data_IF_503544456786
#
_entry.id   IF_503544456786
#
_cell.length_a   1.000
_cell.length_b   1.000
_cell.length_c   1.000
_cell.angle_alpha   90.00
_cell.angle_beta   90.00
_cell.angle_gamma   90.00
#
_symmetry.space_group_name_H-M   'P 1'
#
loop_
_entity.id
_entity.type
_entity.pdbx_description
1 polymer ?
#
# COMPACT_ATOMS: atom_id res chain seq x y z
N UNK A 1 -20.58 9.40 -21.64
CA UNK A 1 -18.96 9.80 -21.54
C UNK A 1 -18.71 9.51 -22.99
N UNK A 2 -18.22 10.27 -23.38
CA UNK A 2 -17.51 10.61 -25.00
C UNK A 2 -16.33 9.64 -24.68
N UNK A 3 -16.47 8.37 -25.90
CA UNK A 3 -14.95 7.23 -26.04
C UNK A 3 -14.49 8.60 -26.83
N UNK A 4 -13.84 9.53 -26.51
CA UNK A 4 -12.57 10.11 -27.61
C UNK A 4 -10.99 8.79 -27.35
N UNK A 5 -11.48 8.32 -27.68
CA UNK A 5 -9.66 7.76 -28.09
C UNK A 5 -8.59 9.18 -28.40
N UNK A 6 -8.01 9.12 -27.83
CA UNK A 6 -7.21 10.39 -27.50
C UNK A 6 -6.02 9.40 -28.31
N UNK A 7 -5.54 10.43 -29.23
CA UNK A 7 -4.07 9.89 -30.12
C UNK A 7 -2.96 10.24 -28.72
N UNK A 8 -2.48 9.32 -28.21
CA UNK A 8 -1.64 9.46 -27.24
C UNK A 8 -0.14 10.09 -27.73
N UNK A 9 0.22 10.04 -28.71
CA UNK A 9 1.36 10.74 -29.52
C UNK A 9 1.28 12.25 -29.22
N UNK A 10 -0.49 12.89 -29.37
CA UNK A 10 -0.41 13.99 -29.40
C UNK A 10 -0.41 15.05 -28.05
N UNK A 11 0.11 14.18 -27.29
CA UNK A 11 -0.30 15.08 -25.60
C UNK A 11 1.70 15.20 -25.10
N UNK A 12 1.35 16.42 -24.71
CA UNK A 12 2.64 17.14 -24.30
C UNK A 12 3.42 16.72 -22.74
N UNK A 13 3.90 15.15 -22.93
CA UNK A 13 4.39 14.42 -21.94
C UNK A 13 5.88 14.27 -22.62
N UNK A 14 6.54 14.11 -21.23
CA UNK A 14 8.24 13.39 -21.67
C UNK A 14 8.72 12.09 -22.42
N UNK A 15 9.58 12.18 -22.86
CA UNK A 15 10.03 11.55 -23.98
C UNK A 15 9.88 9.56 -23.72
N UNK A 16 9.67 9.52 -21.97
CA UNK A 16 10.06 8.25 -21.54
C UNK A 16 8.13 8.16 -21.39
N UNK A 17 7.73 8.86 -20.89
CA UNK A 17 6.13 8.79 -20.78
C UNK A 17 5.57 7.89 -22.92
N UNK A 18 5.93 9.22 -23.64
CA UNK A 18 5.72 8.69 -25.07
C UNK A 18 6.00 7.57 -25.56
N UNK A 19 7.21 6.95 -25.35
CA UNK A 19 7.60 5.94 -25.71
C UNK A 19 6.70 4.78 -24.33
N UNK A 20 6.67 4.51 -23.39
CA UNK A 20 5.47 4.07 -22.45
C UNK A 20 4.12 3.61 -23.46
N UNK A 21 3.79 5.21 -23.54
CA UNK A 21 2.16 5.20 -24.12
C UNK A 21 2.33 3.98 -25.70
N UNK A 22 3.53 4.98 -26.54
CA UNK A 22 3.54 3.84 -27.75
C UNK A 22 3.51 2.01 -27.43
N UNK A 23 4.34 2.06 -26.79
CA UNK A 23 4.61 0.00 -26.24
C UNK A 23 3.14 -0.29 -25.62
N UNK A 24 2.09 0.13 -25.09
CA UNK A 24 0.93 0.53 -24.80
C UNK A 24 -0.36 0.32 -25.88
N UNK A 25 -0.29 1.34 -26.31
CA UNK A 25 -1.13 1.51 -27.47
C UNK A 25 -0.63 0.06 -28.85
N UNK A 26 0.54 -0.35 -28.49
CA UNK A 26 0.96 -1.70 -29.45
C UNK A 26 0.63 -2.70 -28.46
N UNK A 27 -0.19 -3.02 -27.66
CA UNK A 27 -0.33 -4.14 -26.59
C UNK A 27 -2.13 -3.50 -26.84
N UNK A 28 -2.43 -3.03 -27.14
CA UNK A 28 -4.31 -2.06 -27.70
C UNK A 28 -4.59 -2.19 -26.22
N UNK A 29 -3.91 -1.59 -25.51
CA UNK A 29 -4.02 -1.33 -24.07
C UNK A 29 -5.41 -0.31 -24.03
N UNK A 30 -5.85 0.37 -24.22
CA UNK A 30 -6.98 1.00 -24.71
C UNK A 30 -8.39 0.13 -24.48
N UNK A 31 -8.53 -0.79 -25.05
CA UNK A 31 -9.51 -1.96 -24.96
C UNK A 31 -9.53 -2.89 -24.02
N UNK A 32 -8.37 -3.06 -23.22
CA UNK A 32 -8.51 -4.69 -22.77
C UNK A 32 -8.13 -4.19 -20.65
N UNK A 33 -8.40 -4.39 -20.17
CA UNK A 33 -8.18 -4.74 -18.67
C UNK A 33 -6.57 -4.52 -18.66
N UNK A 34 -5.95 -4.45 -17.48
CA UNK A 34 -4.83 -4.39 -17.34
C UNK A 34 -4.18 -5.55 -17.15
N UNK A 35 -4.98 -6.42 -16.44
CA UNK A 35 -4.75 -8.12 -16.08
C UNK A 35 -4.22 -8.51 -17.68
N UNK A 36 -5.04 -8.63 -18.53
CA UNK A 36 -5.39 -9.30 -20.03
C UNK A 36 -4.03 -8.51 -20.85
N UNK A 37 -3.71 -7.08 -20.50
CA UNK A 37 -2.83 -6.65 -21.21
C UNK A 37 -1.03 -7.41 -20.95
N UNK A 38 -0.86 -7.29 -19.48
CA UNK A 38 -0.15 -7.68 -19.08
C UNK A 38 0.56 -9.53 -19.37
N UNK A 39 -1.28 -10.27 -19.37
CA UNK A 39 -0.94 -11.46 -19.57
C UNK A 39 -0.53 -11.93 -21.12
N UNK A 40 -0.90 -11.35 -22.14
CA UNK A 40 -1.21 -11.38 -23.33
C UNK A 40 -0.16 -11.99 -24.32
N UNK A 41 0.04 -12.48 -25.02
CA UNK A 41 1.25 -13.02 -25.65
C UNK A 41 2.12 -11.83 -26.44
N UNK A 42 1.68 -11.10 -26.76
CA UNK A 42 2.56 -9.74 -27.21
C UNK A 42 3.37 -8.98 -26.23
N UNK A 43 2.40 -8.65 -24.86
CA UNK A 43 3.37 -8.47 -23.85
C UNK A 43 4.71 -9.23 -23.77
N UNK A 44 4.49 -10.66 -23.85
CA UNK A 44 5.59 -11.65 -23.11
C UNK A 44 6.42 -11.40 -24.16
N UNK A 45 6.34 -11.37 -25.97
CA UNK A 45 6.65 -10.97 -26.53
C UNK A 45 7.36 -9.80 -26.53
N UNK A 46 7.66 -8.67 -25.82
CA UNK A 46 8.63 -7.69 -25.59
C UNK A 46 10.12 -7.45 -25.19
N UNK A 47 10.90 -7.12 -25.46
CA UNK A 47 12.36 -7.27 -24.49
C UNK A 47 12.33 -7.48 -23.11
N UNK A 48 13.18 -7.84 -22.45
CA UNK A 48 12.42 -7.15 -20.92
C UNK A 48 12.72 -5.70 -20.21
N UNK A 49 13.48 -5.31 -21.03
CA UNK A 49 13.61 -4.29 -20.86
C UNK A 49 12.19 -3.23 -21.23
N UNK A 50 11.87 -3.63 -22.15
CA UNK A 50 10.21 -2.74 -22.63
C UNK A 50 9.30 -3.49 -21.58
N UNK A 51 9.56 -4.77 -21.05
CA UNK A 51 8.50 -5.34 -20.06
C UNK A 51 8.90 -4.41 -19.01
N UNK A 52 9.77 -4.48 -18.10
CA UNK A 52 10.10 -3.60 -17.09
C UNK A 52 9.86 -1.58 -16.65
N UNK A 53 9.81 -1.17 -18.14
CA UNK A 53 9.77 0.21 -18.15
C UNK A 53 7.88 0.31 -18.21
N UNK A 54 7.49 -0.73 -19.06
CA UNK A 54 5.68 -0.50 -18.75
C UNK A 54 5.37 -0.96 -17.00
N UNK A 55 5.88 -2.32 -16.44
CA UNK A 55 5.71 -2.75 -15.06
C UNK A 55 6.41 -2.48 -13.94
N UNK A 56 7.16 -1.36 -13.94
CA UNK A 56 7.71 -0.87 -12.78
C UNK A 56 7.57 0.82 -13.02
N UNK A 57 7.69 1.55 -11.85
CA UNK A 57 7.63 2.94 -12.23
C UNK A 57 8.63 3.41 -10.80
N UNK A 58 9.82 3.49 -10.61
CA UNK A 58 10.86 3.89 -9.71
C UNK A 58 10.32 5.02 -9.09
N UNK A 59 9.50 5.94 -9.29
CA UNK A 59 9.31 7.07 -9.09
C UNK A 59 7.90 6.95 -8.08
N UNK A 60 7.12 5.99 -8.79
CA UNK A 60 5.95 5.42 -7.89
C UNK A 60 5.98 4.39 -7.31
N UNK A 61 7.44 3.79 -6.74
CA UNK A 61 7.40 3.06 -5.64
C UNK A 61 8.48 3.59 -4.62
N UNK A 62 9.22 4.86 -4.60
CA UNK A 62 9.46 5.86 -3.91
C UNK A 62 8.23 6.66 -3.07
N UNK A 63 7.36 7.12 -4.06
CA UNK A 63 6.45 8.32 -3.70
C UNK A 63 4.99 7.60 -3.45
N UNK A 64 4.75 6.46 -3.61
CA UNK A 64 3.14 5.51 -3.28
C UNK A 64 2.45 6.40 -4.01
N UNK A 65 1.64 6.72 -2.84
CA UNK A 65 0.04 7.24 -3.32
C UNK A 65 0.46 9.13 -3.24
N UNK A 66 1.91 9.55 -2.61
CA UNK A 66 1.79 10.90 -2.89
C UNK A 66 2.29 11.28 -4.61
N UNK A 67 2.79 10.21 -5.24
CA UNK A 67 3.34 10.11 -6.53
C UNK A 67 1.54 10.33 -7.26
N UNK A 68 0.60 9.22 -6.84
CA UNK A 68 -0.81 9.83 -7.37
C UNK A 68 -1.28 10.98 -7.88
N UNK A 69 -1.02 11.93 -6.18
CA UNK A 69 -1.54 12.89 -6.36
C UNK A 69 -0.72 13.78 -7.24
N UNK A 70 0.60 13.78 -7.34
CA UNK A 70 1.62 14.87 -8.20
C UNK A 70 0.93 14.77 -9.61
N UNK A 71 0.95 13.50 -9.88
CA UNK A 71 0.15 13.17 -11.18
C UNK A 71 -1.14 13.14 -11.46
N UNK A 72 -2.05 13.95 -10.63
CA UNK A 72 -3.19 14.57 -11.03
C UNK A 72 -4.55 13.40 -10.81
N UNK A 73 -4.12 11.88 -10.00
CA UNK A 73 -5.03 10.67 -9.88
C UNK A 73 -5.30 10.83 -8.67
N UNK A 74 -6.25 11.78 -8.42
CA UNK A 74 -6.69 11.92 -6.68
C UNK A 74 -7.28 10.81 -5.89
N UNK A 75 -8.46 10.33 -7.01
CA UNK A 75 -8.97 8.69 -6.57
C UNK A 75 -8.29 7.92 -6.86
N UNK A 76 -7.35 7.41 -7.18
CA UNK A 76 -6.69 6.65 -6.58
C UNK A 76 -5.35 6.61 -5.88
N UNK A 77 -4.76 7.94 -5.87
CA UNK A 77 -4.21 8.01 -4.38
C UNK A 77 -5.42 7.80 -3.01
N UNK A 78 -6.29 8.36 -3.59
CA UNK A 78 -6.82 7.91 -2.28
C UNK A 78 -7.58 6.43 -1.54
N UNK A 79 -7.56 5.98 -2.97
CA UNK A 79 -7.75 4.84 -2.61
C UNK A 79 -6.30 3.67 -2.16
N UNK A 80 -4.94 4.23 -2.66
CA UNK A 80 -3.80 3.77 -2.16
C UNK A 80 -2.96 4.00 -0.78
N UNK A 81 -3.69 5.20 -0.37
CA UNK A 81 -3.96 5.80 1.11
C UNK A 81 -4.51 4.95 1.90
N UNK A 82 -5.74 4.36 1.47
CA UNK A 82 -7.02 3.73 2.56
C UNK A 82 -5.96 2.21 2.37
N UNK A 83 -5.71 1.96 0.93
CA UNK A 83 -5.13 0.40 1.43
C UNK A 83 -3.38 0.44 1.78
N UNK A 84 -3.10 1.29 2.15
CA UNK A 84 -1.79 1.53 2.73
C UNK A 84 -2.13 1.58 4.38
N UNK A 85 -2.82 2.61 4.82
CA UNK A 85 -3.58 2.21 6.13
C UNK A 85 -3.82 1.24 6.58
N UNK A 86 -4.77 0.30 6.09
CA UNK A 86 -5.37 -0.94 6.33
C UNK A 86 -4.01 -1.67 6.11
N UNK A 87 -3.26 -1.86 5.42
CA UNK A 87 -2.15 -2.60 5.30
C UNK A 87 -1.03 -2.41 6.80
N UNK A 88 -1.34 -1.20 7.50
CA UNK A 88 -0.15 -0.72 8.57
C UNK A 88 -1.19 -1.30 9.78
N UNK A 89 -2.44 -1.45 9.58
CA UNK A 89 -3.11 -1.03 11.04
C UNK A 89 -3.11 -3.11 10.95
N UNK A 90 -3.39 -3.72 9.93
CA UNK A 90 -2.77 -5.18 9.65
C UNK A 90 -1.71 -5.63 10.36
N UNK A 91 -0.67 -5.03 10.17
CA UNK A 91 0.45 -5.49 10.68
C UNK A 91 1.10 -5.42 11.79
N UNK A 92 0.63 -4.16 12.09
CA UNK A 92 0.31 -3.83 13.57
C UNK A 92 -0.85 -4.33 14.90
N UNK A 93 -1.40 -4.62 14.31
CA UNK A 93 -2.49 -5.81 14.43
C UNK A 93 -1.98 -6.85 14.74
N UNK A 94 -0.81 -8.11 13.87
CA UNK A 94 -0.43 -9.30 13.95
C UNK A 94 0.76 -9.22 14.89
N UNK A 95 1.40 -8.20 14.45
CA UNK A 95 2.78 -7.87 15.91
C UNK A 95 2.21 -7.87 16.84
N UNK A 96 0.70 -7.26 17.47
CA UNK A 96 0.07 -7.26 18.73
C UNK A 96 -0.57 -8.80 19.00
N UNK A 97 -1.14 -9.73 18.42
CA UNK A 97 -1.59 -11.04 18.91
C UNK A 97 -0.68 -12.12 18.66
N UNK A 98 0.35 -11.95 17.88
CA UNK A 98 1.56 -13.04 17.86
C UNK A 98 2.85 -12.74 18.35
N UNK A 99 2.98 -11.23 19.10
CA UNK A 99 4.17 -10.93 19.66
C UNK A 99 5.38 -11.00 19.02
N UNK A 100 5.44 -11.03 18.02
CA UNK A 100 6.24 -11.14 16.21
C UNK A 100 6.68 -9.86 16.52
N UNK A 101 7.53 -9.40 15.65
CA UNK A 101 8.19 -8.17 15.25
C UNK A 101 8.54 -8.31 14.04
N UNK A 102 7.75 -7.41 13.19
CA UNK A 102 8.00 -7.42 11.79
C UNK A 102 8.76 -6.12 11.20
N UNK A 103 9.43 -6.79 10.32
CA UNK A 103 10.58 -5.17 10.23
C UNK A 103 9.95 -4.45 9.51
N UNK A 104 10.53 -2.77 9.89
CA UNK A 104 9.49 -1.83 9.04
C UNK A 104 9.88 -1.63 7.98
N UNK A 105 10.23 -1.72 7.08
CA UNK A 105 10.56 -2.05 5.77
C UNK A 105 9.43 -2.84 5.04
N UNK A 106 8.71 -4.09 5.55
CA UNK A 106 7.29 -4.24 5.46
C UNK A 106 6.11 -3.55 5.37
N UNK A 107 6.46 -2.90 5.84
CA UNK A 107 5.28 -1.63 6.43
C UNK A 107 4.60 -0.56 5.26
N UNK A 108 6.16 -0.19 4.33
CA UNK A 108 5.96 0.47 3.29
C UNK A 108 6.47 0.08 1.60
N UNK A 109 7.16 -1.24 1.93
CA UNK A 109 7.54 -1.70 0.85
C UNK A 109 6.52 -2.31 -0.16
N UNK A 110 5.33 -2.92 0.65
CA UNK A 110 4.81 -3.87 -0.18
C UNK A 110 3.75 -2.40 -0.78
N UNK A 111 3.43 -1.94 0.04
CA UNK A 111 2.04 -0.74 -0.65
C UNK A 111 2.72 0.45 -1.73
N UNK A 112 4.37 0.34 -1.51
CA UNK A 112 4.83 1.11 -2.61
C UNK A 112 5.51 -0.04 -3.89
N UNK A 113 5.18 -1.29 -3.34
CA UNK A 113 6.03 -2.07 -4.86
C UNK A 113 4.20 -1.80 -6.18
N UNK A 114 2.84 -2.29 -5.18
CA UNK A 114 1.57 -1.69 -6.02
C UNK A 114 1.66 -0.57 -6.66
N UNK A 115 2.09 0.24 -5.73
CA UNK A 115 1.77 1.92 -6.44
C UNK A 115 2.91 1.74 -7.84
N UNK A 116 3.92 1.19 -7.83
CA UNK A 116 4.96 1.45 -8.69
C UNK A 116 4.46 0.33 -9.98
N UNK A 117 3.87 -0.99 -9.90
CA UNK A 117 3.35 -1.31 -10.83
C UNK A 117 2.39 -1.28 -11.66
N UNK A 118 1.23 -0.41 -10.91
CA UNK A 118 0.18 0.66 -11.09
C UNK A 118 0.18 1.36 -11.80
N UNK A 119 1.02 2.44 -11.35
CA UNK A 119 0.97 3.75 -11.84
C UNK A 119 1.43 3.72 -13.61
N UNK A 120 2.29 3.27 -13.83
CA UNK A 120 2.27 3.53 -15.40
C UNK A 120 1.04 3.40 -15.87
N UNK A 121 0.33 2.38 -15.93
CA UNK A 121 -0.86 2.04 -16.57
C UNK A 121 -2.11 2.85 -16.33
N UNK A 122 -1.93 3.22 -15.11
CA UNK A 122 -2.86 4.36 -14.56
C UNK A 122 -2.61 5.64 -15.28
N UNK A 123 -1.55 6.24 -15.24
CA UNK A 123 -1.49 7.47 -15.75
C UNK A 123 -1.53 7.24 -17.01
N UNK A 124 -1.51 6.59 -17.90
CA UNK A 124 -2.14 5.82 -19.41
C UNK A 124 -3.75 6.28 -19.56
N UNK A 125 -4.06 5.16 -19.24
CA UNK A 125 -5.63 5.20 -18.73
C UNK A 125 -6.24 6.24 -18.63
N UNK A 126 -5.44 7.13 -17.42
CA UNK A 126 -6.09 8.25 -17.25
C UNK A 126 -5.82 9.71 -18.07
N UNK A 127 -4.92 9.67 -18.80
CA UNK A 127 -4.22 10.57 -20.12
C UNK A 127 -5.80 10.52 -21.52
N UNK A 128 -5.37 8.57 -21.92
CA UNK A 128 -6.10 8.47 -23.09
C UNK A 128 -7.31 7.99 -22.92
N UNK A 129 -7.81 7.96 -21.69
CA UNK A 129 -9.62 7.61 -21.62
C UNK A 129 -10.55 8.62 -20.45
N UNK A 130 -9.21 9.34 -20.06
CA UNK A 130 -10.00 9.92 -18.64
C UNK A 130 -10.53 9.35 -17.34
N UNK A 131 -10.01 8.35 -17.40
CA UNK A 131 -10.18 7.35 -16.20
C UNK A 131 -9.77 7.74 -14.93
N UNK A 132 -10.88 8.21 -13.97
CA UNK A 132 -10.52 8.58 -12.78
C UNK A 132 -10.19 7.72 -11.51
N UNK A 133 -11.15 6.29 -12.01
CA UNK A 133 -10.71 5.35 -10.63
C UNK A 133 -10.93 4.19 -11.70
N UNK A 134 -10.41 2.70 -11.13
CA UNK A 134 -10.66 1.43 -11.67
C UNK A 134 -11.91 1.12 -11.69
N UNK A 135 -12.24 0.47 -13.60
CA UNK A 135 -13.61 -0.03 -13.53
C UNK A 135 -14.30 -1.05 -12.77
N UNK A 136 -13.47 -1.60 -12.13
CA UNK A 136 -13.79 -3.20 -11.24
C UNK A 136 -13.98 -2.47 -9.96
N UNK A 137 -14.29 -1.43 -9.71
CA UNK A 137 -14.58 -0.94 -8.18
C UNK A 137 -15.55 -1.14 -7.44
N UNK A 138 -15.74 -1.49 -6.46
CA UNK A 138 -17.28 -1.05 -5.55
C UNK A 138 -18.38 0.14 -6.34
N UNK A 139 -19.43 0.05 -6.59
CA UNK A 139 -19.93 0.88 -7.50
C UNK A 139 -20.18 2.19 -5.72
N UNK A 140 -20.01 1.82 -5.19
CA UNK A 140 -20.04 2.78 -3.54
C UNK A 140 -18.76 3.86 -3.80
N UNK A 141 -17.76 3.40 -4.07
CA UNK A 141 -16.75 4.30 -4.22
C UNK A 141 -16.99 4.94 -5.36
N UNK A 142 -17.50 4.91 -6.09
CA UNK A 142 -17.77 6.06 -7.23
C UNK A 142 -18.99 7.12 -7.08
N UNK A 143 -19.52 6.82 -5.85
CA UNK A 143 -20.29 7.74 -5.10
C UNK A 143 -19.36 9.31 -5.17
N UNK A 144 -20.36 10.22 -4.73
CA UNK A 144 -19.04 11.80 -4.93
C UNK A 144 -18.26 12.15 -3.70
N UNK A 145 -18.87 10.72 -2.42
CA UNK A 145 -18.01 10.98 -1.53
C UNK A 145 -17.70 9.72 -0.95
N UNK A 146 -17.80 8.80 -1.91
CA UNK A 146 -16.78 7.12 -1.88
C UNK A 146 -15.40 6.86 -1.24
N UNK A 147 -14.62 7.52 -1.94
CA UNK A 147 -13.54 7.41 -1.95
C UNK A 147 -12.61 8.56 -0.35
N UNK A 148 -13.32 9.26 -0.28
CA UNK A 148 -13.21 10.11 0.68
C UNK A 148 -14.01 9.49 2.08
N UNK A 149 -15.30 9.40 2.21
CA UNK A 149 -15.65 7.95 3.15
C UNK A 149 -14.39 6.64 3.27
N UNK A 150 -14.15 5.87 2.46
CA UNK A 150 -12.91 5.13 2.40
C UNK A 150 -11.96 5.69 3.14
N UNK A 151 -11.45 6.85 2.83
CA UNK A 151 -9.52 7.34 3.17
C UNK A 151 -10.29 7.57 4.78
N UNK A 152 -11.39 8.27 5.17
CA UNK A 152 -11.70 8.38 6.95
C UNK A 152 -11.92 7.11 7.72
N UNK A 153 -12.71 6.23 7.25
CA UNK A 153 -12.37 4.82 7.53
C UNK A 153 -11.40 3.96 7.43
N UNK A 154 -10.98 4.04 6.73
CA UNK A 154 -9.36 3.63 7.11
C UNK A 154 -8.19 4.27 7.98
N UNK A 155 -8.44 5.88 8.04
CA UNK A 155 -7.30 6.44 8.51
C UNK A 155 -8.09 6.24 10.14
N UNK A 156 -9.31 6.04 10.37
CA UNK A 156 -9.57 5.74 11.69
C UNK A 156 -9.69 4.54 12.18
N UNK A 157 -9.56 3.72 11.48
CA UNK A 157 -9.13 1.80 11.92
C UNK A 157 -7.66 1.90 12.39
N UNK A 158 -7.10 2.70 11.38
CA UNK A 158 -5.11 2.98 11.46
C UNK A 158 -5.16 3.04 12.66
N UNK A 159 -5.74 4.43 12.76
CA UNK A 159 -5.29 5.20 14.14
C UNK A 159 -5.62 4.56 15.33
N UNK A 160 -7.40 3.89 15.20
CA UNK A 160 -7.59 3.07 16.19
C UNK A 160 -6.77 1.83 16.70
N UNK A 161 -5.76 1.37 15.76
CA UNK A 161 -5.44 0.14 15.82
C UNK A 161 -4.06 0.67 16.57
N UNK A 162 -3.08 1.33 16.25
CA UNK A 162 -1.61 1.95 16.57
C UNK A 162 -2.28 2.62 17.70
N UNK A 163 -3.30 3.19 18.14
CA UNK A 163 -3.37 3.67 19.73
C UNK A 163 -3.67 2.73 20.35
N UNK A 164 -4.36 1.58 20.45
CA UNK A 164 -4.70 0.81 20.89
C UNK A 164 -2.91 -0.13 20.85
N UNK A 165 -2.94 -0.54 20.31
CA UNK A 165 -1.43 -1.45 20.28
C UNK A 165 -0.78 -0.66 21.05
N UNK A 166 -0.16 1.01 21.19
CA UNK A 166 0.59 1.67 21.62
C UNK A 166 0.07 1.62 23.53
N UNK A 167 -1.17 1.82 23.44
CA UNK A 167 -1.42 1.73 25.04
C UNK A 167 -1.43 0.11 25.38
N UNK A 168 -1.58 -1.02 24.65
CA UNK A 168 -1.72 -1.82 25.45
C UNK A 168 -0.19 -2.91 25.16
N UNK A 169 0.78 -2.09 24.47
CA UNK A 169 2.30 -2.64 24.58
C UNK A 169 3.07 -2.41 25.73
N UNK A 170 4.20 -2.70 26.43
CA UNK A 170 4.56 -2.39 27.43
C UNK A 170 6.20 -3.04 27.63
N UNK A 171 6.95 -2.42 27.85
CA UNK A 171 8.58 -3.38 28.01
C UNK A 171 9.02 -2.66 29.47
N UNK A 172 9.79 -3.37 30.46
CA UNK A 172 10.82 -3.17 31.31
C UNK A 172 11.72 -2.45 30.34
N UNK A 173 12.27 -1.47 30.76
CA UNK A 173 13.52 -1.12 30.44
C UNK A 173 14.96 -1.84 30.11
N UNK A 174 14.84 -3.00 31.11
CA UNK A 174 16.02 -3.91 30.05
C UNK A 174 15.58 -5.11 29.06
N UNK A 175 13.85 -4.86 28.79
CA UNK A 175 13.67 -5.30 27.66
C UNK A 175 13.61 -5.04 26.11
N UNK A 176 13.32 -3.33 26.53
CA UNK A 176 13.01 -2.48 25.34
C UNK A 176 13.95 -2.79 24.19
N UNK A 177 15.23 -2.92 24.56
CA UNK A 177 16.28 -3.26 23.38
C UNK A 177 16.49 -4.81 23.30
N UNK A 178 16.68 -5.16 23.81
CA UNK A 178 16.90 -6.73 23.89
C UNK A 178 16.60 -7.93 23.24
N UNK A 179 16.72 -8.26 22.62
CA UNK A 179 16.57 -9.70 21.40
C UNK A 179 16.52 -10.41 22.44
N UNK A 180 16.34 -10.87 23.37
CA UNK A 180 15.89 -12.13 24.64
C UNK A 180 14.80 -11.74 25.34
N UNK A 181 14.14 -10.61 24.80
CA UNK A 181 12.95 -10.30 25.94
C UNK A 181 11.68 -11.67 25.40
N UNK A 182 11.16 -11.64 26.23
CA UNK A 182 9.86 -12.33 26.49
C UNK A 182 8.62 -11.86 26.51
N UNK A 183 7.35 -11.93 25.76
CA UNK A 183 6.15 -11.60 26.14
C UNK A 183 5.27 -12.34 26.84
N UNK A 184 5.03 -11.85 28.26
CA UNK A 184 3.75 -12.09 29.03
C UNK A 184 2.47 -11.46 28.53
N UNK A 185 1.67 -12.30 28.85
CA UNK A 185 0.12 -12.01 28.71
C UNK A 185 -0.50 -11.39 30.35
N UNK A 186 -0.45 -9.54 30.37
CA UNK A 186 -1.67 -9.74 31.78
C UNK A 186 -2.58 -9.21 30.94
N UNK A 187 -3.74 -10.25 31.14
CA UNK A 187 -4.77 -9.47 30.37
C UNK A 187 -5.04 -9.07 28.58
N UNK A 188 -5.27 -8.30 28.96
CA UNK A 188 -5.49 -7.20 27.26
C UNK A 188 -3.85 -6.64 27.31
N UNK A 189 -3.34 -6.74 28.17
CA UNK A 189 -1.47 -6.34 28.45
C UNK A 189 -0.52 -7.09 27.75
N UNK A 190 0.07 -6.31 27.39
CA UNK A 190 1.35 -7.44 26.36
C UNK A 190 2.34 -6.68 26.97
N UNK A 191 3.45 -7.63 28.04
CA UNK A 191 4.46 -6.42 28.15
C UNK A 191 5.63 -7.79 28.05
N UNK A 192 6.69 -6.75 27.66
CA UNK A 192 8.02 -7.43 27.37
C UNK A 192 9.27 -7.37 28.54
N UNK A 193 9.25 -8.68 28.66
CA UNK A 193 10.17 -8.69 29.88
C UNK A 193 11.48 -9.31 29.61
N UNK A 194 12.51 -9.61 30.31
CA UNK A 194 13.60 -10.26 30.67
C UNK A 194 13.52 -11.85 30.85
N UNK A 195 13.90 -12.57 30.58
CA UNK A 195 13.21 -14.02 31.53
C UNK A 195 14.20 -14.07 32.78
N UNK A 196 15.28 -13.89 33.36
CA UNK A 196 15.80 -13.19 34.77
C UNK A 196 14.76 -12.66 35.38
N UNK A 197 14.06 -11.44 35.15
CA UNK A 197 13.27 -10.48 35.57
C UNK A 197 11.71 -11.28 36.06
N UNK A 198 11.49 -12.40 35.23
CA UNK A 198 9.96 -13.24 35.09
C UNK A 198 10.62 -14.33 36.21
N UNK A 199 11.67 -14.62 35.89
CA UNK A 199 12.19 -15.69 37.07
C UNK A 199 12.22 -15.33 38.63
N UNK A 200 12.56 -13.97 38.71
CA UNK A 200 12.58 -13.30 39.84
C UNK A 200 11.25 -12.76 40.55
N UNK A 201 11.00 -11.82 39.77
CA UNK A 201 9.73 -11.29 40.44
C UNK A 201 8.13 -11.97 40.18
N UNK A 202 8.05 -13.44 39.28
CA UNK A 202 7.10 -13.81 39.01
C UNK A 202 6.38 -12.71 37.85
N UNK A 203 5.34 -13.61 37.14
CA UNK A 203 4.20 -13.36 36.48
C UNK A 203 2.99 -12.61 37.34
N UNK A 204 2.45 -12.98 38.13
CA UNK A 204 1.48 -12.31 38.92
C UNK A 204 2.32 -10.71 39.58
N UNK A 205 3.33 -10.93 39.64
CA UNK A 205 4.22 -9.18 40.62
C UNK A 205 4.41 -8.42 39.15
N UNK A 206 4.54 -8.76 38.24
CA UNK A 206 4.67 -8.23 37.03
C UNK A 206 3.39 -7.72 36.16
N UNK A 207 2.49 -8.69 36.16
CA UNK A 207 1.20 -7.80 35.99
C UNK A 207 0.56 -6.87 36.83
N UNK A 208 0.81 -6.89 38.39
CA UNK A 208 0.29 -6.45 38.91
C UNK A 208 0.13 -4.12 38.67
N UNK A 209 1.40 -4.08 38.08
CA UNK A 209 1.00 -2.40 37.73
C UNK A 209 0.53 -2.17 35.90
N UNK A 210 -0.25 -3.52 35.53
CA UNK A 210 -0.31 -3.24 34.25
C UNK A 210 -2.42 -3.93 34.48
#
# INVERSE_FOLDING_TARGET
>A
MNNQIINSMSLEISDIWKRRFELFDSLSAQERPRNDVFKSVAYKSLSIKERYILSFNPLAFFGGFIYYLFKGMTEKAGVLFSATAIWCALLAGVEYLLGIRIPLVFYWVIPSLLSAQLANFDYYCKLTQGESLWPDMPRWIYLRYGVTQMVLAASLICGGVVTFVSNHQYSTADARHSMQAIRINCGLDKVYVMPNELDLFGKQALCRNF
#
